data_IF_442072749343
#
_entry.id   IF_442072749343
#
_cell.length_a   1.000
_cell.length_b   1.000
_cell.length_c   1.000
_cell.angle_alpha   90.00
_cell.angle_beta   90.00
_cell.angle_gamma   90.00
#
_symmetry.space_group_name_H-M   'P 1'
#
loop_
_entity.id
_entity.type
_entity.pdbx_description
1 polymer ?
#
# COMPACT_ATOMS: atom_id res chain seq x y z
N UNK A 1 -19.37 -4.04 4.31
CA UNK A 1 -19.22 -2.83 3.40
C UNK A 1 -18.66 -1.80 4.56
N UNK A 2 -18.50 -1.57 5.44
CA UNK A 2 -17.72 -0.49 6.70
C UNK A 2 -16.14 -1.37 6.30
N UNK A 3 -15.86 -2.12 6.38
CA UNK A 3 -14.58 -2.98 6.31
C UNK A 3 -13.50 -2.96 4.99
N UNK A 4 -14.42 -2.92 3.95
CA UNK A 4 -13.90 -2.09 2.77
C UNK A 4 -13.58 -1.24 3.08
N UNK A 5 -14.19 0.00 3.36
CA UNK A 5 -14.00 1.23 3.17
C UNK A 5 -12.63 1.28 4.65
N UNK A 6 -12.64 0.68 5.48
CA UNK A 6 -11.89 0.65 6.17
C UNK A 6 -10.04 -0.10 5.69
N UNK A 7 -10.58 -0.85 4.98
CA UNK A 7 -9.26 -1.72 4.25
C UNK A 7 -8.87 -0.17 3.46
N UNK A 8 -9.31 0.53 2.92
CA UNK A 8 -8.76 1.41 1.92
C UNK A 8 -8.81 2.63 2.48
N UNK A 9 -9.32 3.22 3.37
CA UNK A 9 -8.45 3.98 4.42
C UNK A 9 -7.28 3.61 4.74
N UNK A 10 -7.18 2.59 5.03
CA UNK A 10 -5.95 1.90 5.68
C UNK A 10 -4.58 2.01 4.90
N UNK A 11 -4.96 1.62 3.53
CA UNK A 11 -4.07 1.69 2.74
C UNK A 11 -4.05 3.03 1.75
N UNK A 12 -5.27 4.21 1.97
CA UNK A 12 -4.77 5.68 1.68
C UNK A 12 -3.50 6.25 2.81
N UNK A 13 -3.80 5.29 4.18
CA UNK A 13 -2.95 6.15 5.17
C UNK A 13 -1.15 5.57 4.89
N UNK A 14 -1.30 4.46 4.69
CA UNK A 14 -0.34 3.79 3.79
C UNK A 14 0.84 4.21 3.05
N UNK A 15 0.08 4.42 1.44
CA UNK A 15 0.38 5.28 0.81
C UNK A 15 0.84 7.24 1.11
N UNK A 16 0.36 7.96 1.78
CA UNK A 16 0.56 8.94 2.69
C UNK A 16 1.71 8.83 3.27
N UNK A 17 2.00 7.47 4.33
CA UNK A 17 2.91 7.29 5.52
C UNK A 17 4.29 7.56 4.19
N UNK A 18 4.25 6.43 3.18
CA UNK A 18 5.42 6.12 2.16
C UNK A 18 5.75 7.03 1.25
N UNK A 19 4.57 8.38 0.90
CA UNK A 19 4.98 9.44 0.70
C UNK A 19 5.77 10.15 1.48
N UNK A 20 5.06 10.37 2.50
CA UNK A 20 5.95 11.07 4.09
C UNK A 20 7.05 10.58 4.00
N UNK A 21 7.67 9.66 3.87
CA UNK A 21 8.72 8.79 3.97
C UNK A 21 9.85 9.43 3.21
N UNK A 22 9.13 9.25 1.87
CA UNK A 22 10.45 9.66 0.62
C UNK A 22 10.67 11.32 0.94
N UNK A 23 9.60 12.08 1.09
CA UNK A 23 9.59 13.28 1.55
C UNK A 23 10.43 13.60 2.56
N UNK A 24 10.72 12.94 3.52
CA UNK A 24 11.53 13.24 4.97
C UNK A 24 13.08 13.45 4.52
N UNK A 25 13.25 12.75 3.29
CA UNK A 25 14.90 12.95 3.23
C UNK A 25 15.77 12.32 4.06
N UNK A 26 15.45 10.95 4.16
CA UNK A 26 16.63 9.96 5.10
C UNK A 26 15.62 10.87 6.73
N UNK A 27 14.86 11.25 6.91
CA UNK A 27 14.01 11.54 8.32
C UNK A 27 14.94 12.74 8.66
N UNK A 28 16.13 13.58 7.78
CA UNK A 28 16.36 14.94 8.06
C UNK A 28 15.28 16.26 8.51
N UNK A 29 13.95 15.58 7.73
CA UNK A 29 12.84 16.40 7.63
C UNK A 29 12.29 16.74 8.77
N UNK A 30 11.97 16.72 9.94
CA UNK A 30 10.97 16.18 11.23
C UNK A 30 9.60 16.50 10.76
N UNK A 31 8.85 17.37 9.56
CA UNK A 31 7.67 17.35 9.72
C UNK A 31 7.19 16.12 8.96
N UNK A 32 7.74 16.02 7.39
CA UNK A 32 7.25 14.71 6.99
C UNK A 32 7.74 13.41 7.70
N UNK A 33 8.59 13.17 8.52
CA UNK A 33 9.07 12.53 9.69
C UNK A 33 7.65 11.73 10.25
N UNK A 34 7.64 12.72 11.25
CA UNK A 34 6.48 12.71 12.47
C UNK A 34 5.45 12.25 11.78
N UNK A 35 4.85 13.16 10.23
CA UNK A 35 3.64 12.44 9.87
C UNK A 35 4.12 10.40 9.41
N UNK A 36 4.64 10.38 8.77
CA UNK A 36 5.28 9.07 8.46
C UNK A 36 4.79 8.20 9.62
N UNK A 37 4.89 8.55 10.71
CA UNK A 37 4.84 7.77 11.89
C UNK A 37 3.53 7.47 12.32
N UNK A 38 3.03 8.47 11.98
CA UNK A 38 1.58 8.80 12.07
C UNK A 38 0.75 7.77 11.07
N UNK A 39 1.02 8.74 10.59
CA UNK A 39 -0.14 7.82 9.50
C UNK A 39 0.49 6.11 9.30
N UNK A 40 1.71 5.84 9.59
CA UNK A 40 1.38 4.29 9.74
C UNK A 40 1.25 3.77 10.88
N UNK A 41 0.97 4.04 11.72
CA UNK A 41 0.45 3.96 12.88
C UNK A 41 -0.89 3.77 12.73
N UNK A 42 -1.92 4.70 12.01
CA UNK A 42 -3.29 4.67 11.69
C UNK A 42 -3.93 3.63 10.91
N UNK A 43 -2.60 3.54 9.50
CA UNK A 43 -2.91 2.59 8.76
C UNK A 43 -2.80 1.30 9.31
N UNK A 44 -1.35 0.85 9.96
CA UNK A 44 -1.51 -0.71 10.35
C UNK A 44 -3.08 -0.72 12.02
N UNK A 45 -3.33 0.21 12.54
CA UNK A 45 -4.02 0.16 13.25
C UNK A 45 -5.51 -0.35 12.31
N UNK A 46 -6.11 0.58 11.48
CA UNK A 46 -6.61 0.16 10.90
C UNK A 46 -6.98 -1.11 9.88
N UNK A 47 -5.89 -1.18 9.57
CA UNK A 47 -5.50 -3.02 9.07
C UNK A 47 -5.67 -3.83 9.76
N UNK A 48 -5.72 -4.20 10.97
CA UNK A 48 -5.69 -5.02 12.02
C UNK A 48 -7.26 -5.13 12.27
N UNK A 49 -8.37 -3.89 11.94
CA UNK A 49 -9.45 -3.90 12.33
C UNK A 49 -9.75 -4.94 11.70
N UNK A 50 -9.68 -4.44 9.73
CA UNK A 50 -9.96 -4.99 8.91
C UNK A 50 -9.71 -6.65 8.77
N UNK A 51 -8.64 -7.05 9.68
CA UNK A 51 -8.30 -8.30 9.82
C UNK A 51 -9.42 -9.47 10.44
N UNK A 52 -10.13 -8.56 11.57
CA UNK A 52 -11.34 -9.07 11.87
C UNK A 52 -12.22 -9.44 11.29
N UNK A 53 -12.20 -9.66 9.84
CA UNK A 53 -13.49 -10.03 9.11
C UNK A 53 -12.89 -10.86 7.50
N UNK A 54 -11.64 -10.61 7.50
CA UNK A 54 -10.61 -10.67 5.77
C UNK A 54 -10.23 -11.64 6.48
N UNK A 55 -10.04 -12.82 6.09
CA UNK A 55 -8.70 -13.79 6.28
C UNK A 55 -7.35 -12.64 6.05
N UNK A 56 -6.76 -13.33 6.65
CA UNK A 56 -4.74 -12.46 6.52
C UNK A 56 -4.51 -12.77 5.47
N UNK A 57 -4.11 -13.52 4.64
CA UNK A 57 -3.86 -13.68 3.70
C UNK A 57 -4.40 -12.81 2.41
N UNK A 58 -5.96 -12.69 2.43
CA UNK A 58 -6.64 -12.29 1.75
C UNK A 58 -6.46 -10.57 1.37
N UNK A 59 -6.62 -10.00 2.88
CA UNK A 59 -6.16 -8.42 2.89
C UNK A 59 -4.49 -7.93 2.74
N UNK A 60 -3.66 -8.68 3.42
CA UNK A 60 -2.51 -8.76 3.12
C UNK A 60 -2.48 -8.30 1.36
N UNK A 61 -2.88 -9.83 0.65
CA UNK A 61 -2.88 -9.16 -0.73
C UNK A 61 -3.64 -7.97 -1.51
N UNK A 62 -4.74 -7.94 -1.11
CA UNK A 62 -5.24 -6.20 -1.13
C UNK A 62 -4.09 -5.56 -1.04
N UNK A 63 -3.54 -5.20 0.17
CA UNK A 63 -3.08 -4.38 0.71
C UNK A 63 -1.82 -4.01 0.16
N UNK A 64 -1.44 -5.37 -0.60
CA UNK A 64 0.27 -4.80 -0.69
C UNK A 64 0.10 -4.43 -2.40
N UNK A 65 -1.32 -4.88 -2.91
CA UNK A 65 -1.20 -4.60 -4.34
C UNK A 65 -1.51 -3.43 -4.79
N UNK A 66 -2.90 -2.87 -3.90
CA UNK A 66 -3.15 -1.78 -4.37
C UNK A 66 -2.02 -0.35 -3.66
N UNK A 67 -0.84 -0.97 -2.47
CA UNK A 67 -0.44 -0.23 -1.93
C UNK A 67 0.91 0.18 -3.11
N UNK A 68 1.08 -0.75 -3.44
CA UNK A 68 2.52 -0.76 -4.79
C UNK A 68 2.47 -0.19 -5.46
N UNK A 69 1.04 -0.69 -6.31
CA UNK A 69 0.24 -0.04 -7.33
C UNK A 69 0.17 1.94 -7.46
N UNK A 70 -0.08 2.24 -6.42
CA UNK A 70 -0.26 3.59 -5.83
C UNK A 70 0.76 4.43 -5.77
N UNK A 71 1.86 3.54 -4.93
CA UNK A 71 3.16 4.11 -4.50
C UNK A 71 3.68 3.97 -5.88
N UNK A 72 4.17 3.01 -7.08
CA UNK A 72 4.17 3.53 -8.09
C UNK A 72 4.26 4.29 -8.91
N UNK A 73 2.98 4.75 -9.00
CA UNK A 73 2.08 5.69 -9.60
C UNK A 73 2.64 7.27 -9.03
N UNK A 74 2.56 7.23 -7.84
CA UNK A 74 3.27 8.58 -7.08
C UNK A 74 4.69 8.85 -7.36
N UNK A 75 5.40 7.55 -7.28
CA UNK A 75 7.01 7.64 -8.07
C UNK A 75 6.89 8.51 -9.27
N UNK A 76 6.61 7.59 -10.06
CA UNK A 76 6.47 8.11 -11.42
C UNK A 76 6.14 9.47 -11.55
N UNK A 77 4.97 10.01 -11.27
CA UNK A 77 4.47 11.32 -11.47
C UNK A 77 5.01 12.42 -10.36
N UNK A 78 5.06 12.41 -9.42
CA UNK A 78 5.48 13.29 -8.56
C UNK A 78 6.86 13.80 -8.34
N UNK A 79 7.35 12.44 -7.94
CA UNK A 79 8.76 11.78 -7.76
C UNK A 79 9.86 12.17 -9.05
N UNK A 80 8.99 11.69 -10.10
CA UNK A 80 9.88 11.66 -11.35
C UNK A 80 10.82 10.36 -11.24
N UNK A 81 10.38 9.00 -10.77
CA UNK A 81 11.62 8.39 -10.98
C UNK A 81 11.68 7.65 -12.60
N UNK A 82 12.67 7.30 -12.79
CA UNK A 82 12.99 7.03 -14.16
C UNK A 82 11.99 5.30 -14.07
N UNK A 83 11.09 5.65 -15.56
CA UNK A 83 10.47 3.92 -15.54
C UNK A 83 11.35 3.27 -16.42
N UNK A 84 11.35 2.26 -16.23
CA UNK A 84 11.93 0.90 -16.72
C UNK A 84 11.06 0.07 -17.50
N UNK A 85 11.12 -0.15 -18.87
CA UNK A 85 10.48 -1.68 -18.98
C UNK A 85 10.41 -2.42 -17.92
N UNK A 86 11.47 -3.14 -17.60
CA UNK A 86 11.61 -3.63 -16.41
C UNK A 86 10.63 -3.86 -15.59
N UNK A 87 10.51 -2.42 -14.37
CA UNK A 87 9.66 -1.74 -13.56
C UNK A 87 8.61 -1.95 -14.07
N UNK A 88 7.84 -1.93 -15.08
CA UNK A 88 6.66 -2.13 -15.38
C UNK A 88 5.83 -3.42 -15.90
N UNK A 89 7.04 -4.29 -16.21
CA UNK A 89 6.56 -5.37 -15.91
C UNK A 89 6.99 -6.24 -14.26
N UNK A 90 7.33 -6.04 -14.01
CA UNK A 90 7.38 -6.46 -12.60
C UNK A 90 6.50 -5.61 -11.81
N UNK A 91 5.58 -4.59 -11.64
CA UNK A 91 4.54 -4.19 -10.83
C UNK A 91 3.75 -4.84 -11.54
N UNK A 92 3.27 -5.04 -13.00
CA UNK A 92 2.01 -6.24 -13.59
C UNK A 92 2.22 -7.38 -12.86
N UNK A 93 3.39 -7.82 -12.99
CA UNK A 93 3.48 -9.37 -11.99
C UNK A 93 3.16 -9.48 -11.17
N UNK A 94 3.71 -8.31 -9.97
CA UNK A 94 3.12 -8.42 -8.15
C UNK A 94 1.34 -8.22 -9.05
N UNK A 95 0.88 -7.35 -9.15
CA UNK A 95 -0.59 -7.70 -9.53
C UNK A 95 -1.18 -8.86 -9.77
N UNK A 96 -0.24 -9.46 -10.81
CA UNK A 96 -1.03 -10.63 -10.97
C UNK A 96 -1.05 -11.91 -10.01
N UNK A 97 -0.10 -11.65 -9.25
CA UNK A 97 0.09 -13.12 -8.45
C UNK A 97 -0.48 -11.50 -6.95
N UNK A 98 -1.21 -11.17 -6.36
CA UNK A 98 -2.33 -10.38 -5.56
C UNK A 98 -3.55 -11.38 -5.97
N UNK A 99 -3.75 -11.09 -7.53
CA UNK A 99 -5.40 -11.73 -8.24
C UNK A 99 -5.21 -12.67 -8.13
N UNK A 100 -4.01 -13.80 -8.34
CA UNK A 100 -3.79 -15.23 -7.76
C UNK A 100 -4.37 -15.51 -6.37
N UNK A 101 -4.14 -14.82 -5.72
CA UNK A 101 -3.95 -15.49 -4.45
C UNK A 101 -5.49 -15.03 -4.06
N UNK A 102 -5.68 -13.94 -3.87
CA UNK A 102 -7.47 -13.51 -4.18
C UNK A 102 -8.54 -14.57 -4.88
N UNK A 103 -7.91 -15.26 -6.03
CA UNK A 103 -8.83 -16.12 -6.81
C UNK A 103 -8.63 -17.64 -5.95
N UNK A 104 -7.25 -18.08 -5.70
CA UNK A 104 -7.16 -19.16 -4.75
C UNK A 104 -8.03 -19.33 -3.51
N UNK A 105 -8.04 -18.31 -2.78
CA UNK A 105 -9.06 -17.72 -1.17
C UNK A 105 -10.83 -18.20 -1.79
N UNK A 106 -11.25 -17.94 -3.34
CA UNK A 106 -12.17 -17.82 -3.70
C UNK A 106 -12.78 -19.41 -3.94
N UNK A 107 -11.88 -19.96 -4.55
CA UNK A 107 -12.22 -21.29 -4.70
C UNK A 107 -12.11 -22.60 -3.46
N UNK A 108 -11.68 -22.17 -2.19
CA UNK A 108 -11.80 -22.85 -1.12
C UNK A 108 -13.56 -22.36 -0.44
#
# INVERSE_FOLDING_TARGET
>A
MMQWLLLAFGIIMEVCATTCMKLSEGFSNLLPSVLTFIFWGISFTVFILALKSFDLSYAYAVWAGVGILTVSIIGILYFKEPVSALKIISIILIVMGVIGINLSDLVR
#
